data_IF_767337751448
#
_entry.id   IF_767337751448
#
_cell.length_a   1.000
_cell.length_b   1.000
_cell.length_c   1.000
_cell.angle_alpha   90.00
_cell.angle_beta   90.00
_cell.angle_gamma   90.00
#
_symmetry.space_group_name_H-M   'P 1'
#
loop_
_entity.id
_entity.type
_entity.pdbx_description
1 polymer ?
#
# COMPACT_ATOMS: atom_id res chain seq x y z
N UNK A 1 -8.45 -2.42 5.89
CA UNK A 1 -8.47 -3.76 6.37
C UNK A 1 -8.35 -4.04 8.05
N UNK A 2 -8.12 -3.32 8.48
CA UNK A 2 -8.38 -3.54 10.18
C UNK A 2 -9.50 -3.51 10.56
N UNK A 3 -10.58 -2.47 10.21
CA UNK A 3 -11.82 -2.06 10.30
C UNK A 3 -12.65 -3.74 9.91
N UNK A 4 -12.40 -3.85 8.79
CA UNK A 4 -12.65 -5.10 8.31
C UNK A 4 -12.64 -6.18 8.68
N UNK A 5 -11.24 -6.88 9.14
CA UNK A 5 -10.89 -7.41 10.43
C UNK A 5 -11.65 -7.28 11.31
N UNK A 6 -12.05 -6.61 12.10
CA UNK A 6 -12.66 -6.29 13.25
C UNK A 6 -14.14 -6.32 13.32
N UNK A 7 -15.14 -6.21 12.18
CA UNK A 7 -16.41 -5.96 11.52
C UNK A 7 -16.24 -8.23 12.12
N UNK A 8 -15.46 -8.27 11.17
CA UNK A 8 -15.57 -9.85 10.50
C UNK A 8 -15.15 -10.76 12.18
N UNK A 9 -14.72 -10.20 12.88
CA UNK A 9 -14.05 -10.70 14.17
C UNK A 9 -15.54 -10.69 15.07
N UNK A 10 -16.31 -9.38 15.01
CA UNK A 10 -17.27 -9.10 15.69
C UNK A 10 -18.73 -10.06 15.45
N UNK A 11 -19.05 -10.10 13.96
CA UNK A 11 -19.69 -10.59 13.26
C UNK A 11 -19.76 -12.35 13.42
N UNK A 12 -18.63 -12.51 13.07
CA UNK A 12 -18.45 -14.47 13.14
C UNK A 12 -19.34 -15.02 14.53
N UNK A 13 -19.40 -13.99 15.65
CA UNK A 13 -20.00 -14.60 16.40
C UNK A 13 -20.93 -15.19 16.47
N UNK A 14 -21.77 -14.74 15.27
CA UNK A 14 -23.31 -14.91 14.81
C UNK A 14 -23.24 -15.11 13.95
N UNK A 15 -22.73 -15.00 13.19
CA UNK A 15 -23.03 -15.37 11.32
C UNK A 15 -21.74 -15.72 10.57
N UNK A 16 -21.90 -16.45 9.63
CA UNK A 16 -20.94 -16.91 8.95
C UNK A 16 -20.32 -15.16 7.86
N UNK A 17 -18.98 -14.70 7.97
CA UNK A 17 -18.68 -13.91 7.54
C UNK A 17 -17.26 -14.48 6.33
N UNK A 18 -17.45 -13.74 5.48
CA UNK A 18 -16.61 -13.68 4.48
C UNK A 18 -16.18 -12.03 4.75
N UNK A 19 -14.79 -12.12 3.81
CA UNK A 19 -14.19 -10.80 3.80
C UNK A 19 -13.76 -10.17 2.48
N UNK A 20 -13.54 -9.22 1.86
CA UNK A 20 -13.37 -8.89 0.61
C UNK A 20 -12.24 -7.32 1.11
N UNK A 21 -11.00 -7.20 0.88
CA UNK A 21 -10.33 -6.14 0.93
C UNK A 21 -9.13 -6.11 -0.12
N UNK A 22 -9.17 -4.33 -0.67
CA UNK A 22 -8.17 -4.44 -1.95
C UNK A 22 -6.71 -4.79 -1.69
N UNK A 23 -6.25 -5.04 -0.48
CA UNK A 23 -4.47 -5.96 -0.77
C UNK A 23 -4.92 -7.37 -0.72
N UNK A 24 -5.90 -8.27 -0.53
CA UNK A 24 -6.73 -9.57 -1.12
C UNK A 24 -6.15 -9.76 -2.11
N UNK A 25 -5.66 -11.02 -2.90
CA UNK A 25 -4.88 -11.66 -4.10
C UNK A 25 -5.72 -12.26 -4.26
N UNK A 26 -5.75 -11.89 -5.76
CA UNK A 26 -7.11 -12.07 -6.50
C UNK A 26 -8.18 -13.59 -6.48
N UNK A 27 -6.99 -14.48 -6.39
CA UNK A 27 -7.79 -15.67 -5.98
C UNK A 27 -8.28 -16.30 -4.36
N UNK A 28 -7.68 -15.63 -3.07
CA UNK A 28 -8.07 -15.36 -1.84
C UNK A 28 -9.82 -14.33 -2.38
N UNK A 29 -9.75 -13.59 -3.22
CA UNK A 29 -10.88 -13.11 -3.51
C UNK A 29 -11.78 -13.60 -4.10
N UNK A 30 -11.38 -14.50 -5.27
CA UNK A 30 -12.30 -15.28 -6.20
C UNK A 30 -13.23 -16.41 -5.14
N UNK A 31 -12.11 -16.76 -4.09
CA UNK A 31 -12.62 -17.98 -3.38
C UNK A 31 -13.54 -17.17 -2.18
N UNK A 32 -13.26 -15.90 -1.43
CA UNK A 32 -14.31 -15.71 -0.90
C UNK A 32 -15.18 -15.05 -1.32
N UNK A 33 -15.58 -14.35 -2.47
CA UNK A 33 -16.70 -14.63 -3.39
C UNK A 33 -17.24 -15.41 -3.96
N UNK A 34 -16.87 -16.50 -3.94
CA UNK A 34 -17.25 -17.64 -3.90
C UNK A 34 -18.23 -18.41 -3.03
N UNK A 35 -17.49 -18.38 -2.27
CA UNK A 35 -18.83 -18.37 -0.53
C UNK A 35 -20.05 -17.68 -0.10
N UNK A 36 -19.58 -16.35 -0.17
CA UNK A 36 -20.80 -15.53 -0.06
C UNK A 36 -21.58 -15.88 -1.57
N UNK A 37 -21.71 -15.85 -2.57
CA UNK A 37 -22.77 -16.54 -3.89
C UNK A 37 -23.40 -17.55 -3.84
N UNK A 38 -22.40 -18.78 -2.58
CA UNK A 38 -22.68 -19.55 -2.51
C UNK A 38 -23.58 -20.36 -1.67
N UNK A 39 -24.10 -18.94 -0.71
CA UNK A 39 -24.49 -18.69 0.69
C UNK A 39 -23.80 -19.84 1.93
N UNK A 40 -22.66 -20.14 1.55
CA UNK A 40 -21.43 -20.46 2.71
C UNK A 40 -21.26 -19.52 3.79
N UNK A 41 -21.49 -18.49 3.57
CA UNK A 41 -21.59 -17.04 4.34
C UNK A 41 -23.02 -15.85 4.15
N UNK A 42 -23.02 -15.44 5.10
CA UNK A 42 -24.19 -14.81 5.56
C UNK A 42 -24.14 -13.48 5.40
N UNK A 43 -22.72 -13.15 5.52
CA UNK A 43 -22.26 -11.51 5.72
C UNK A 43 -21.41 -11.67 4.62
N UNK A 44 -21.21 -10.44 4.08
CA UNK A 44 -19.67 -10.00 3.63
C UNK A 44 -18.76 -8.67 4.13
N UNK A 45 -18.11 -8.49 5.03
CA UNK A 45 -17.74 -7.37 4.84
C UNK A 45 -16.37 -7.08 4.17
N UNK A 46 -16.67 -5.99 3.77
CA UNK A 46 -16.04 -5.26 2.62
C UNK A 46 -15.31 -3.83 2.73
N UNK A 47 -14.22 -3.59 1.55
CA UNK A 47 -13.75 -2.09 1.43
C UNK A 47 -14.47 -1.94 -0.02
N UNK A 48 -13.90 -0.68 -0.73
CA UNK A 48 -14.71 -0.32 -1.84
C UNK A 48 -14.17 -1.28 -2.83
N UNK A 49 -12.96 -2.13 -2.30
CA UNK A 49 -12.76 -3.19 -3.26
C UNK A 49 -13.85 -4.30 -3.93
N UNK A 50 -15.00 -3.86 -3.36
CA UNK A 50 -16.54 -5.03 -4.08
C UNK A 50 -16.65 -3.72 -5.27
N UNK A 51 -16.38 -2.18 -5.45
CA UNK A 51 -17.10 -1.82 -6.43
C UNK A 51 -16.62 -2.18 -7.60
N UNK A 52 -15.63 -3.54 -7.88
CA UNK A 52 -15.56 -3.60 -9.17
C UNK A 52 -14.48 -5.22 -9.02
N UNK A 53 -14.85 -5.87 -10.14
CA UNK A 53 -14.13 -7.09 -10.36
C UNK A 53 -15.23 -8.59 -9.50
N UNK A 54 -15.97 -8.46 -9.64
CA UNK A 54 -16.68 -9.46 -8.80
C UNK A 54 -18.05 -9.54 -9.13
N UNK A 55 -18.22 -10.35 -9.67
CA UNK A 55 -20.07 -10.94 -9.38
C UNK A 55 -21.05 -11.40 -8.22
N UNK A 56 -21.13 -10.81 -7.44
CA UNK A 56 -21.96 -10.94 -5.91
C UNK A 56 -23.46 -11.01 -6.30
N UNK A 57 -24.27 -11.43 -5.74
CA UNK A 57 -25.60 -11.77 -5.13
C UNK A 57 -25.95 -10.85 -4.10
N UNK A 58 -25.69 -9.64 -4.11
CA UNK A 58 -25.97 -8.80 -2.82
C UNK A 58 -27.30 -8.40 -2.46
N UNK A 59 -27.61 -8.65 -1.99
CA UNK A 59 -29.53 -8.12 -1.73
C UNK A 59 -29.64 -6.46 -1.00
N UNK A 60 -28.65 -5.94 0.34
CA UNK A 60 -28.38 -5.22 1.13
C UNK A 60 -26.62 -4.41 0.85
N UNK A 61 -27.01 -3.34 1.02
CA UNK A 61 -25.66 -2.68 1.37
C UNK A 61 -25.67 -1.55 2.52
N UNK A 62 -24.70 -1.94 3.29
CA UNK A 62 -24.81 -1.61 4.45
C UNK A 62 -23.44 -0.27 4.95
N UNK A 63 -23.06 1.08 4.29
CA UNK A 63 -22.17 1.58 4.88
C UNK A 63 -21.82 1.85 6.51
N UNK A 64 -20.34 1.31 6.32
CA UNK A 64 -19.90 1.54 8.05
C UNK A 64 -18.96 3.10 8.39
N UNK A 65 -18.93 3.53 7.03
CA UNK A 65 -18.27 4.98 7.10
C UNK A 65 -18.55 5.26 5.41
N UNK A 66 -18.08 7.01 5.58
CA UNK A 66 -18.63 7.76 4.75
C UNK A 66 -17.24 8.43 3.89
N UNK A 67 -16.09 7.54 4.32
CA UNK A 67 -14.44 8.44 4.34
C UNK A 67 -13.74 7.40 3.82
N UNK A 68 -12.51 7.57 3.36
CA UNK A 68 -11.14 6.40 2.87
C UNK A 68 -10.20 6.47 2.71
N UNK A 69 -9.39 6.22 2.93
CA UNK A 69 -7.75 6.48 2.82
C UNK A 69 -7.08 6.71 1.34
N UNK A 70 -7.07 7.50 0.51
CA UNK A 70 -6.79 7.58 -0.71
C UNK A 70 -5.17 7.50 -0.92
N UNK A 71 -4.35 6.75 0.24
CA UNK A 71 -2.64 6.75 -0.06
C UNK A 71 -2.42 7.91 0.75
N UNK A 72 -2.69 9.58 0.82
CA UNK A 72 -2.19 10.79 1.71
C UNK A 72 -3.00 10.88 2.58
N UNK A 73 -5.00 10.60 2.63
CA UNK A 73 -5.69 11.42 3.47
C UNK A 73 -6.73 10.60 3.53
N UNK A 74 -7.41 10.39 4.70
CA UNK A 74 -8.84 10.42 4.90
C UNK A 74 -9.41 11.29 4.07
N UNK A 75 -10.68 10.82 3.31
CA UNK A 75 -11.25 11.68 2.60
C UNK A 75 -12.55 11.36 2.31
N UNK A 76 -13.73 11.92 2.20
CA UNK A 76 -15.24 11.62 2.10
C UNK A 76 -15.00 10.93 0.62
N UNK A 77 -16.24 9.82 0.22
CA UNK A 77 -16.44 9.34 -0.45
C UNK A 77 -17.07 9.58 -1.75
N UNK A 78 -16.73 9.88 -3.02
CA UNK A 78 -17.70 10.56 -4.15
C UNK A 78 -18.24 10.09 -4.15
N UNK A 79 -19.16 10.86 -5.30
CA UNK A 79 -20.70 10.53 -5.70
C UNK A 79 -20.26 9.07 -6.70
N UNK A 80 -19.54 9.31 -7.53
CA UNK A 80 -19.07 8.17 -8.37
C UNK A 80 -18.51 6.65 -7.53
N UNK A 81 -18.11 6.94 -6.51
CA UNK A 81 -17.76 6.04 -5.48
C UNK A 81 -18.85 5.09 -5.17
N UNK A 82 -19.53 5.90 -4.29
CA UNK A 82 -21.03 5.81 -3.77
C UNK A 82 -22.33 5.06 -4.68
N UNK A 83 -21.86 5.34 -6.15
CA UNK A 83 -23.17 4.38 -6.70
C UNK A 83 -22.05 3.33 -6.89
N UNK A 84 -21.07 3.43 -7.30
CA UNK A 84 -19.91 1.97 -8.08
C UNK A 84 -20.60 1.19 -7.00
N UNK A 85 -20.54 1.41 -5.00
CA UNK A 85 -20.54 0.31 -4.45
C UNK A 85 -22.07 0.44 -4.23
N UNK A 86 -22.93 1.42 -4.14
CA UNK A 86 -24.50 1.07 -4.14
C UNK A 86 -24.93 -0.04 -5.21
N UNK A 87 -24.65 0.33 -6.41
CA UNK A 87 -25.08 -0.29 -7.58
C UNK A 87 -24.64 -2.08 -7.41
N UNK A 88 -23.70 -2.31 -6.61
CA UNK A 88 -23.71 -4.17 -6.10
C UNK A 88 -24.93 -4.65 -5.56
N UNK A 89 -25.64 -3.62 -4.89
CA UNK A 89 -27.26 -4.26 -4.29
C UNK A 89 -28.39 -4.49 -5.56
N UNK A 90 -28.83 -5.81 -5.42
CA UNK A 90 -30.18 -6.02 -6.27
C UNK A 90 -29.63 -5.94 -7.69
N UNK A 91 -28.90 -7.23 -7.84
CA UNK A 91 -28.69 -7.33 -9.25
C UNK A 91 -29.93 -7.96 -9.96
N UNK A 92 -30.32 -7.96 -11.07
CA UNK A 92 -31.41 -8.51 -11.89
C UNK A 92 -30.95 -10.04 -12.46
N UNK A 93 -32.21 -10.97 -11.86
CA UNK A 93 -31.85 -12.07 -11.67
C UNK A 93 -31.81 -13.34 -10.48
N UNK A 94 -30.95 -12.00 -9.41
CA UNK A 94 -30.98 -12.55 -7.97
C UNK A 94 -32.14 -12.21 -6.82
N UNK A 95 -31.90 -10.68 -7.22
CA UNK A 95 -32.68 -10.00 -6.48
C UNK A 95 -34.19 -8.76 -6.89
N UNK A 96 -34.93 -8.68 -7.14
CA UNK A 96 -35.82 -7.34 -8.18
C UNK A 96 -36.02 -6.39 -7.33
N UNK A 97 -35.15 -5.88 -6.37
CA UNK A 97 -34.96 -4.86 -5.20
C UNK A 97 -33.98 -5.38 -4.54
N UNK A 98 -32.91 -3.78 -4.14
CA UNK A 98 -31.82 -3.71 -3.60
C UNK A 98 -31.77 -2.64 -2.66
N UNK A 99 -31.10 -2.59 -1.13
CA UNK A 99 -31.38 -1.97 -0.02
C UNK A 99 -30.44 -1.57 -0.06
N UNK A 100 -30.02 -0.35 0.18
CA UNK A 100 -28.86 0.55 0.46
C UNK A 100 -28.86 1.45 2.22
N UNK A 101 -27.94 1.29 2.73
CA UNK A 101 -28.48 1.71 4.33
C UNK A 101 -26.93 2.55 4.66
N UNK A 102 -26.94 2.66 6.01
CA UNK A 102 -25.55 2.79 6.54
C UNK A 102 -25.81 2.31 8.14
N UNK A 103 -24.74 2.18 8.87
CA UNK A 103 -24.44 1.69 10.34
C UNK A 103 -24.61 2.87 11.20
N UNK A 104 -24.40 4.16 11.23
CA UNK A 104 -24.66 5.30 11.49
C UNK A 104 -25.94 6.38 10.77
N UNK A 105 -26.57 7.24 11.68
CA UNK A 105 -27.70 8.20 10.52
C UNK A 105 -26.31 9.67 9.87
N UNK A 106 -25.65 10.09 10.64
CA UNK A 106 -24.92 10.89 9.67
C UNK A 106 -24.02 10.45 8.59
N UNK A 107 -23.93 9.34 8.28
CA UNK A 107 -22.99 8.02 7.87
C UNK A 107 -24.13 8.46 6.61
N UNK A 108 -25.18 8.38 7.06
CA UNK A 108 -26.82 7.57 5.82
C UNK A 108 -26.98 8.84 5.18
N UNK A 109 -26.61 10.27 6.04
CA UNK A 109 -26.89 11.42 5.28
C UNK A 109 -25.96 11.74 4.44
N UNK A 110 -24.83 11.85 4.72
CA UNK A 110 -24.27 11.86 3.43
C UNK A 110 -24.31 11.05 2.48
N UNK A 111 -24.24 9.75 2.50
CA UNK A 111 -24.58 8.57 2.07
C UNK A 111 -25.50 8.74 0.36
N UNK A 112 -26.89 9.65 1.17
CA UNK A 112 -27.89 10.12 0.63
C UNK A 112 -27.69 10.98 -0.28
N UNK A 113 -26.82 12.10 0.29
CA UNK A 113 -26.83 13.08 -0.41
C UNK A 113 -25.97 12.63 -1.50
N UNK A 114 -24.52 11.94 -1.26
CA UNK A 114 -23.52 11.54 -2.50
C UNK A 114 -24.40 10.54 -3.60
N UNK A 115 -25.42 9.73 -3.78
CA UNK A 115 -26.01 8.86 -4.25
C UNK A 115 -26.93 9.78 -5.43
N UNK A 116 -27.47 10.67 -4.63
CA UNK A 116 -28.29 11.40 -5.68
C UNK A 116 -27.16 12.56 -6.48
N UNK A 117 -26.38 13.17 -6.00
CA UNK A 117 -25.08 13.89 -6.37
C UNK A 117 -25.01 13.62 -8.10
N UNK A 118 -24.84 14.69 -9.25
CA UNK A 118 -24.96 14.51 -10.38
C UNK A 118 -23.38 14.07 -10.42
N UNK A 119 -23.37 13.20 -11.30
CA UNK A 119 -22.34 11.77 -11.68
C UNK A 119 -21.40 12.99 -12.65
N UNK A 120 -19.87 12.82 -12.36
CA UNK A 120 -19.12 13.84 -13.20
C UNK A 120 -18.67 13.09 -14.03
N UNK A 121 -18.65 13.28 -15.32
CA UNK A 121 -17.87 12.85 -16.42
C UNK A 121 -16.13 13.11 -16.51
N UNK A 122 -15.71 12.12 -16.67
CA UNK A 122 -14.47 12.10 -16.93
C UNK A 122 -14.04 12.88 -18.43
N UNK A 123 -13.55 14.49 -17.65
CA UNK A 123 -13.38 15.02 -18.82
C UNK A 123 -11.30 15.35 -19.13
N UNK A 124 -11.19 15.45 -20.24
CA UNK A 124 -9.75 16.10 -20.38
C UNK A 124 -9.17 17.18 -19.95
N UNK A 125 -7.97 17.03 -19.70
CA UNK A 125 -7.30 15.87 -20.15
C UNK A 125 -6.79 14.90 -19.47
N UNK A 126 -6.60 13.25 -19.99
CA UNK A 126 -6.06 11.87 -20.04
C UNK A 126 -4.58 12.08 -19.64
N UNK A 127 -4.59 10.87 -18.45
CA UNK A 127 -2.91 11.03 -17.95
C UNK A 127 -2.32 9.93 -19.36
N UNK A 128 -0.61 10.44 -19.47
CA UNK A 128 -0.28 9.92 -20.29
C UNK A 128 1.24 10.09 -19.66
N UNK A 129 2.41 8.65 -19.76
CA UNK A 129 3.33 8.18 -18.84
C UNK A 129 4.40 8.10 -20.56
N UNK A 130 5.46 8.68 -19.95
CA UNK A 130 6.78 8.34 -21.06
C UNK A 130 6.84 7.41 -21.45
N UNK A 131 7.63 6.83 -22.47
CA UNK A 131 7.78 5.79 -23.08
C UNK A 131 9.06 5.70 -22.66
N UNK A 132 9.57 4.61 -23.05
CA UNK A 132 11.58 4.20 -23.31
C UNK A 132 12.28 4.92 -24.00
N UNK A 133 11.43 5.39 -25.20
CA UNK A 133 12.03 6.01 -26.47
C UNK A 133 12.45 7.68 -26.26
N UNK A 134 11.02 8.06 -25.29
CA UNK A 134 11.51 9.39 -25.11
C UNK A 134 12.18 9.41 -23.70
N UNK A 135 12.61 8.79 -22.93
CA UNK A 135 13.66 9.02 -21.76
C UNK A 135 15.17 8.92 -22.36
N UNK A 136 15.14 8.02 -22.97
CA UNK A 136 16.03 7.79 -24.21
C UNK A 136 16.45 9.39 -24.78
N UNK A 137 15.68 9.81 -25.14
CA UNK A 137 15.93 11.28 -26.32
C UNK A 137 15.71 12.34 -25.39
N UNK A 138 15.37 12.44 -24.17
CA UNK A 138 15.45 13.44 -22.99
C UNK A 138 16.49 13.17 -22.37
N UNK A 139 17.38 12.41 -22.10
CA UNK A 139 18.60 11.86 -21.75
C UNK A 139 19.48 12.46 -22.38
N UNK A 140 19.79 12.47 -23.92
CA UNK A 140 20.36 12.80 -25.04
C UNK A 140 20.51 14.40 -24.60
N UNK A 141 19.25 14.93 -24.86
CA UNK A 141 18.94 16.46 -24.80
C UNK A 141 19.50 17.14 -23.26
N UNK A 142 19.28 16.73 -21.86
CA UNK A 142 19.65 16.95 -20.70
C UNK A 142 21.03 17.01 -20.77
N UNK A 143 21.90 15.94 -21.55
CA UNK A 143 23.12 15.55 -21.29
C UNK A 143 23.42 14.90 -20.08
N UNK A 144 22.20 14.31 -19.06
CA UNK A 144 22.27 13.43 -18.12
C UNK A 144 21.66 12.08 -17.76
N UNK A 145 22.30 10.90 -17.43
CA UNK A 145 21.72 9.59 -17.81
C UNK A 145 21.18 9.34 -16.03
N UNK A 146 20.35 10.89 -15.08
CA UNK A 146 19.87 10.59 -14.12
C UNK A 146 18.26 10.88 -13.95
N UNK A 147 17.77 9.80 -13.58
CA UNK A 147 16.45 8.88 -14.21
C UNK A 147 15.57 9.80 -13.71
N UNK A 148 15.62 9.93 -12.20
CA UNK A 148 14.88 10.96 -11.70
C UNK A 148 15.01 11.96 -12.30
N UNK A 149 15.92 12.84 -12.90
CA UNK A 149 16.04 14.69 -12.85
C UNK A 149 15.11 14.18 -14.61
N UNK A 150 15.25 13.17 -15.49
CA UNK A 150 14.45 13.12 -16.36
C UNK A 150 12.92 13.22 -16.42
N UNK A 151 12.83 12.15 -15.38
CA UNK A 151 11.63 12.22 -15.38
C UNK A 151 10.12 13.39 -14.37
N UNK A 152 11.22 13.97 -13.62
CA UNK A 152 11.05 15.46 -13.26
C UNK A 152 10.96 16.34 -14.59
N UNK A 153 11.76 16.44 -15.33
CA UNK A 153 11.57 16.73 -16.00
C UNK A 153 10.70 16.81 -17.11
N UNK A 154 10.15 15.34 -17.64
CA UNK A 154 8.93 15.13 -17.99
C UNK A 154 7.62 15.55 -17.74
N UNK A 155 7.61 15.22 -16.66
CA UNK A 155 6.38 16.05 -15.59
C UNK A 155 6.00 17.04 -15.47
N UNK A 156 7.18 17.71 -15.66
CA UNK A 156 7.56 19.09 -15.34
C UNK A 156 6.99 20.31 -16.81
N UNK A 157 7.39 20.16 -17.59
CA UNK A 157 8.15 20.33 -19.06
C UNK A 157 7.48 19.80 -20.31
N UNK A 158 6.83 18.44 -20.26
CA UNK A 158 6.42 17.84 -21.76
C UNK A 158 4.41 18.81 -21.49
N UNK A 159 4.59 18.74 -23.16
CA UNK A 159 3.29 19.35 -23.51
C UNK A 159 2.44 18.11 -24.48
N UNK A 160 1.47 18.31 -24.78
CA UNK A 160 1.30 17.35 -25.31
C UNK A 160 -0.25 17.94 -26.58
N UNK A 161 -0.17 17.56 -27.37
CA UNK A 161 -1.09 18.24 -28.45
C UNK A 161 -2.81 17.38 -28.02
N UNK A 162 -3.45 18.20 -27.89
CA UNK A 162 -4.81 17.59 -27.67
C UNK A 162 -5.34 17.10 -25.92
N UNK A 163 -6.32 16.65 -25.58
CA UNK A 163 -6.91 16.41 -24.09
C UNK A 163 -5.69 15.23 -23.47
N UNK A 164 -3.89 15.93 -23.27
CA UNK A 164 -3.81 15.12 -22.68
C UNK A 164 -2.44 16.08 -21.35
N UNK A 165 -2.24 15.07 -20.58
CA UNK A 165 -1.31 15.96 -19.96
C UNK A 165 -0.39 14.83 -18.54
N UNK A 166 0.43 15.20 -18.74
CA UNK A 166 1.55 14.27 -18.11
C UNK A 166 1.51 13.21 -16.76
N UNK A 167 1.31 12.09 -16.73
CA UNK A 167 0.56 11.33 -16.00
C UNK A 167 1.36 11.36 -14.24
N UNK A 168 0.60 10.99 -13.24
CA UNK A 168 1.14 10.82 -11.83
C UNK A 168 2.18 10.10 -11.21
N UNK A 169 3.60 10.26 -11.83
CA UNK A 169 4.35 9.48 -11.72
C UNK A 169 5.54 10.13 -10.03
N UNK A 170 4.69 9.38 -9.20
CA UNK A 170 5.28 10.00 -7.93
C UNK A 170 5.69 8.70 -7.08
N UNK A 171 5.14 7.65 -7.72
CA UNK A 171 5.81 6.06 -7.53
C UNK A 171 6.85 5.90 -8.00
N UNK A 172 7.38 5.93 -9.39
CA UNK A 172 8.37 5.72 -10.49
C UNK A 172 9.41 6.75 -9.86
N UNK A 173 9.30 7.94 -9.60
CA UNK A 173 10.12 9.08 -8.49
C UNK A 173 10.66 8.80 -7.67
N UNK A 174 9.85 7.43 -6.33
CA UNK A 174 10.08 7.32 -5.55
C UNK A 174 11.37 6.10 -5.37
N UNK A 175 10.48 5.52 -6.71
CA UNK A 175 11.98 4.20 -6.97
C UNK A 175 13.14 4.80 -7.86
N UNK A 176 13.24 5.72 -8.49
CA UNK A 176 14.01 6.17 -9.33
C UNK A 176 14.91 7.21 -8.17
N UNK A 177 14.54 7.35 -7.04
CA UNK A 177 15.78 8.17 -5.80
C UNK A 177 16.23 6.83 -5.34
N UNK A 178 15.84 5.99 -5.11
CA UNK A 178 16.49 4.69 -4.72
C UNK A 178 17.89 4.02 -5.62
N UNK A 179 16.96 4.02 -7.07
CA UNK A 179 18.35 3.58 -8.21
C UNK A 179 19.22 4.66 -8.54
N UNK A 180 18.62 5.94 -8.20
CA UNK A 180 20.26 7.01 -8.52
C UNK A 180 21.66 6.07 -7.64
N UNK A 181 21.43 5.68 -6.35
CA UNK A 181 22.89 5.48 -6.02
C UNK A 181 23.34 3.89 -6.61
N UNK A 182 22.31 3.24 -7.89
CA UNK A 182 23.08 2.28 -7.71
C UNK A 182 23.68 2.36 -9.10
N UNK A 183 25.33 2.14 -9.09
CA UNK A 183 26.00 1.99 -9.81
C UNK A 183 26.01 0.87 -10.61
N UNK A 184 26.30 0.58 -12.27
CA UNK A 184 25.90 -0.18 -12.52
C UNK A 184 24.75 -0.47 -13.70
N UNK A 185 23.71 0.19 -13.66
CA UNK A 185 22.66 0.02 -14.59
C UNK A 185 22.48 0.83 -15.34
N UNK A 186 22.04 0.42 -16.46
CA UNK A 186 21.75 1.55 -17.52
C UNK A 186 20.57 2.27 -17.52
N UNK A 187 20.27 3.05 -18.10
CA UNK A 187 19.00 4.18 -18.12
C UNK A 187 17.67 3.44 -18.36
N UNK A 188 18.36 2.67 -19.49
CA UNK A 188 16.98 1.55 -19.60
C UNK A 188 16.30 0.98 -18.58
N UNK A 189 17.57 -0.48 -18.04
CA UNK A 189 17.26 -1.26 -16.75
C UNK A 189 16.39 -0.34 -15.45
N UNK A 190 17.29 1.10 -15.53
CA UNK A 190 16.46 1.95 -14.51
C UNK A 190 15.38 2.25 -14.74
N UNK A 191 15.23 3.04 -15.52
CA UNK A 191 13.58 3.04 -16.49
C UNK A 191 12.24 2.01 -15.95
N UNK A 192 12.84 1.02 -16.83
CA UNK A 192 12.53 -0.52 -16.44
C UNK A 192 11.60 -0.94 -14.68
N UNK A 193 13.16 -0.63 -14.17
CA UNK A 193 13.10 -0.90 -12.84
C UNK A 193 12.21 -0.01 -11.70
N UNK A 194 12.04 1.39 -12.60
CA UNK A 194 11.23 2.13 -11.89
C UNK A 194 9.54 2.10 -12.14
N UNK A 195 9.32 1.16 -12.83
CA UNK A 195 8.14 0.68 -12.81
C UNK A 195 7.40 -0.46 -12.31
N UNK A 196 8.51 -0.88 -11.29
CA UNK A 196 8.48 -2.39 -10.84
C UNK A 196 7.14 -2.39 -9.42
N UNK A 197 6.19 -3.18 -9.42
CA UNK A 197 5.16 -3.37 -8.63
C UNK A 197 5.46 -3.36 -7.32
N UNK A 198 6.12 -2.36 -6.89
CA UNK A 198 6.63 -2.48 -5.17
C UNK A 198 6.08 -1.89 -4.61
N UNK A 199 5.59 -1.96 -3.44
CA UNK A 199 5.12 -1.68 -2.02
C UNK A 199 5.79 -1.00 -0.93
N UNK A 200 5.97 -0.12 -1.29
CA UNK A 200 6.88 1.22 -0.31
C UNK A 200 6.47 1.12 1.37
N UNK A 201 5.42 0.69 1.41
CA UNK A 201 4.95 0.00 2.86
C UNK A 201 5.60 -0.89 3.23
N UNK A 202 5.88 -1.87 2.90
CA UNK A 202 6.31 -3.90 3.27
C UNK A 202 7.70 -3.47 3.31
N UNK A 203 7.93 -3.50 4.99
CA UNK A 203 9.87 -3.84 4.74
C UNK A 203 10.05 -4.79 3.90
N UNK A 204 9.25 -5.89 4.21
CA UNK A 204 9.89 -7.35 3.01
C UNK A 204 10.25 -7.26 1.67
N UNK A 205 8.73 -6.50 1.28
CA UNK A 205 8.89 -6.33 -0.24
C UNK A 205 10.07 -5.15 -1.00
N UNK A 206 10.65 -4.02 0.47
CA UNK A 206 11.68 -3.46 0.38
C UNK A 206 12.60 -3.64 0.32
N UNK A 207 13.20 -5.14 1.13
CA UNK A 207 14.09 -5.67 1.50
C UNK A 207 14.69 -6.70 0.29
N UNK A 208 13.70 -7.24 -0.09
CA UNK A 208 13.28 -7.75 -1.58
C UNK A 208 13.74 -7.18 -2.72
N UNK A 209 13.33 -6.07 -2.81
CA UNK A 209 13.62 -5.14 -3.88
C UNK A 209 14.84 -4.84 -4.15
N UNK A 210 15.58 -4.25 -2.83
CA UNK A 210 17.23 -3.99 -2.89
C UNK A 210 17.72 -4.74 -3.22
N UNK A 211 17.87 -6.40 -2.36
CA UNK A 211 18.40 -7.69 -3.02
C UNK A 211 18.57 -7.80 -4.38
N UNK A 212 17.06 -7.91 -5.08
CA UNK A 212 17.13 -8.16 -6.60
C UNK A 212 17.72 -7.21 -7.06
N UNK A 213 17.68 -6.07 -7.17
CA UNK A 213 18.44 -4.93 -7.59
C UNK A 213 19.95 -4.72 -7.42
N UNK A 214 20.40 -5.25 -6.21
CA UNK A 214 21.63 -5.85 -6.91
C UNK A 214 22.38 -7.13 -7.23
N UNK A 215 21.44 -8.13 -7.37
CA UNK A 215 21.56 -9.15 -8.25
C UNK A 215 22.11 -8.63 -9.72
N UNK A 216 20.48 -7.91 -10.06
CA UNK A 216 20.97 -7.22 -11.81
C UNK A 216 22.05 -6.65 -11.96
N UNK A 217 22.52 -5.62 -10.77
CA UNK A 217 23.55 -5.18 -11.14
C UNK A 217 25.27 -5.85 -10.96
N UNK A 218 25.07 -6.74 -10.17
CA UNK A 218 26.25 -8.08 -10.22
C UNK A 218 26.43 -9.02 -11.50
N UNK A 219 24.70 -9.18 -12.20
CA UNK A 219 24.16 -10.43 -13.28
C UNK A 219 24.20 -11.56 -12.85
N UNK A 220 24.05 -11.35 -11.52
CA UNK A 220 23.87 -12.63 -10.16
C UNK A 220 22.44 -13.57 -10.91
N UNK A 221 22.13 -14.71 -10.82
CA UNK A 221 21.20 -15.29 -11.25
C UNK A 221 20.61 -15.58 -9.15
N UNK A 222 18.92 -15.24 -9.47
CA UNK A 222 18.04 -15.05 -8.01
C UNK A 222 17.38 -16.48 -8.37
N UNK A 223 17.81 -17.35 -7.45
CA UNK A 223 17.21 -18.38 -7.39
C UNK A 223 15.53 -17.84 -6.30
N UNK A 224 14.20 -18.10 -6.60
CA UNK A 224 13.12 -18.28 -5.99
C UNK A 224 13.63 -18.95 -4.26
N UNK A 225 13.01 -18.23 -3.38
CA UNK A 225 13.17 -18.13 -2.02
C UNK A 225 11.86 -17.68 -1.09
N UNK A 226 11.11 -19.24 -0.67
CA UNK A 226 9.80 -18.31 -0.09
C UNK A 226 10.50 -17.89 1.52
N UNK A 227 9.99 -16.52 2.18
CA UNK A 227 9.94 -16.33 3.15
C UNK A 227 9.28 -16.37 4.61
N UNK A 228 8.19 -17.43 4.22
CA UNK A 228 7.27 -17.47 5.42
C UNK A 228 7.05 -19.09 5.14
N UNK A 229 6.84 -19.41 6.76
CA UNK A 229 6.03 -20.46 6.56
C UNK A 229 4.36 -20.37 6.67
N UNK A 230 4.17 -21.45 5.58
CA UNK A 230 2.75 -21.81 5.09
C UNK A 230 2.27 -23.15 5.76
N UNK A 231 2.92 -23.80 6.97
CA UNK A 231 2.05 -24.76 7.82
C UNK A 231 1.07 -24.29 9.05
N UNK A 232 0.06 -24.85 8.35
CA UNK A 232 -1.06 -24.57 9.39
C UNK A 232 -2.11 -23.03 9.18
N UNK A 233 -2.46 -22.24 10.19
CA UNK A 233 -3.57 -21.14 10.03
C UNK A 233 -2.69 -20.60 10.95
N UNK A 234 -2.79 -19.37 10.18
CA UNK A 234 -2.19 -17.67 10.92
C UNK A 234 -2.77 -17.87 12.44
N UNK A 235 -1.72 -17.30 13.71
CA UNK A 235 -2.70 -17.62 14.89
C UNK A 235 -2.23 -15.87 15.18
N UNK A 236 -2.26 -14.84 14.10
CA UNK A 236 -1.71 -13.73 14.35
C UNK A 236 -1.98 -12.83 13.57
N UNK A 237 -2.55 -11.22 13.03
CA UNK A 237 -3.12 -10.30 12.33
C UNK A 237 -1.83 -10.29 11.61
N UNK A 238 -0.33 -9.71 12.47
CA UNK A 238 0.59 -9.72 12.02
C UNK A 238 1.26 -11.39 11.26
N UNK A 239 1.10 -12.37 11.36
CA UNK A 239 1.46 -13.54 10.82
C UNK A 239 1.12 -13.68 8.74
N UNK A 240 -0.65 -13.27 8.96
CA UNK A 240 -0.71 -13.23 7.94
C UNK A 240 -1.30 -12.02 7.34
N UNK A 241 -0.24 -10.81 7.85
CA UNK A 241 0.26 -9.55 7.07
C UNK A 241 1.46 -9.89 6.69
N UNK A 242 2.24 -10.90 7.09
CA UNK A 242 3.81 -11.53 6.34
C UNK A 242 3.55 -12.24 5.08
N UNK A 243 2.21 -13.22 5.01
CA UNK A 243 1.65 -13.99 4.19
C UNK A 243 1.17 -13.23 3.33
N UNK A 244 -0.03 -11.72 3.08
CA UNK A 244 0.37 -11.24 2.23
C UNK A 244 1.47 -10.37 1.38
N UNK A 245 2.00 -10.00 2.29
CA UNK A 245 3.07 -9.21 1.93
C UNK A 245 4.48 -10.07 1.26
N UNK A 246 4.48 -11.38 1.56
CA UNK A 246 4.73 -12.83 0.51
C UNK A 246 4.43 -12.82 -0.87
N UNK A 247 2.99 -12.15 -0.94
CA UNK A 247 2.64 -12.84 -2.00
C UNK A 247 3.09 -11.49 -3.25
N UNK A 248 2.94 -9.97 -2.31
CA UNK A 248 4.01 -9.33 -3.23
C UNK A 248 5.53 -9.38 -3.60
N UNK A 249 6.23 -9.87 -3.05
CA UNK A 249 7.53 -10.22 -3.10
C UNK A 249 7.01 -10.92 -4.18
N UNK A 250 6.51 -12.21 -4.16
CA UNK A 250 6.49 -13.14 -5.17
C UNK A 250 6.00 -12.68 -7.02
N UNK A 251 4.68 -11.65 -6.62
CA UNK A 251 4.53 -10.78 -7.70
C UNK A 251 5.42 -10.06 -8.52
N UNK A 252 6.86 -9.24 -7.62
CA UNK A 252 7.32 -8.50 -7.77
C UNK A 252 8.92 -9.61 -8.56
N UNK A 253 8.94 -10.54 -7.98
CA UNK A 253 10.29 -12.06 -8.51
C UNK A 253 9.70 -12.41 -9.71
N UNK A 254 8.07 -12.31 -9.89
CA UNK A 254 7.72 -12.94 -10.91
C UNK A 254 7.38 -11.93 -12.73
N UNK A 255 7.22 -10.57 -12.05
CA UNK A 255 7.28 -9.45 -12.96
C UNK A 255 8.99 -9.25 -13.12
N UNK A 256 9.66 -9.76 -12.35
CA UNK A 256 11.57 -9.43 -12.44
C UNK A 256 11.76 -10.72 -13.69
N UNK A 257 11.15 -12.00 -13.43
CA UNK A 257 11.41 -13.18 -14.16
C UNK A 257 11.01 -12.85 -15.76
N UNK A 258 10.06 -12.18 -15.92
CA UNK A 258 9.65 -11.83 -17.20
C UNK A 258 10.29 -10.67 -18.12
N UNK A 259 10.53 -9.51 -17.30
CA UNK A 259 12.06 -8.76 -17.73
C UNK A 259 13.04 -8.97 -18.00
N UNK A 260 13.98 -10.13 -17.39
CA UNK A 260 15.03 -10.60 -17.14
C UNK A 260 14.94 -12.09 -16.88
N UNK A 261 14.80 -13.01 -17.35
CA UNK A 261 14.32 -14.15 -17.46
C UNK A 261 15.86 -15.05 -17.13
N UNK A 262 16.85 -14.29 -17.66
CA UNK A 262 18.25 -15.01 -17.39
C UNK A 262 18.91 -15.37 -15.82
N UNK A 263 18.35 -13.96 -15.38
CA UNK A 263 18.74 -13.96 -14.24
C UNK A 263 17.82 -14.37 -13.19
N UNK A 264 16.52 -14.40 -13.71
CA UNK A 264 15.06 -14.84 -12.61
C UNK A 264 14.74 -15.97 -13.02
N UNK A 265 15.26 -17.44 -13.11
CA UNK A 265 14.68 -18.37 -14.19
C UNK A 265 13.53 -19.29 -13.39
N UNK A 266 13.65 -19.24 -12.31
CA UNK A 266 11.97 -19.76 -10.96
C UNK A 266 11.11 -19.49 -11.02
N UNK A 267 10.21 -19.38 -12.30
CA UNK A 267 9.20 -18.34 -12.45
C UNK A 267 8.10 -19.65 -11.92
N UNK A 268 8.36 -20.77 -12.47
CA UNK A 268 7.46 -21.66 -12.36
C UNK A 268 7.13 -21.96 -10.40
N UNK A 269 8.48 -22.03 -9.79
CA UNK A 269 8.53 -22.14 -8.36
C UNK A 269 7.80 -21.36 -7.36
N UNK A 270 7.98 -19.96 -8.07
CA UNK A 270 7.30 -18.80 -7.31
C UNK A 270 5.60 -18.69 -7.55
N UNK A 271 5.51 -18.95 -8.98
CA UNK A 271 4.18 -19.45 -8.93
C UNK A 271 3.53 -20.53 -8.10
N UNK A 272 4.36 -21.68 -8.17
CA UNK A 272 3.79 -22.62 -6.75
C UNK A 272 3.99 -22.36 -5.61
N UNK A 273 4.61 -21.51 -4.87
CA UNK A 273 5.06 -20.94 -3.87
C UNK A 273 3.94 -19.95 -3.57
N UNK A 274 3.43 -18.70 -4.44
CA UNK A 274 2.12 -18.43 -4.50
C UNK A 274 0.86 -19.07 -3.99
N UNK A 275 0.66 -20.22 -4.69
CA UNK A 275 -0.39 -21.09 -4.84
C UNK A 275 -0.17 -21.25 -3.25
N UNK A 276 0.77 -21.98 -2.38
CA UNK A 276 0.55 -22.14 -1.33
C UNK A 276 0.28 -21.28 -0.37
N UNK A 277 0.79 -19.60 -0.16
CA UNK A 277 0.80 -18.67 0.08
C UNK A 277 -0.69 -18.47 0.11
N UNK A 278 -0.95 -18.52 -0.56
CA UNK A 278 -3.17 -17.88 -1.14
C UNK A 278 -3.78 -18.97 -0.82
N UNK A 279 -3.54 -20.06 -0.77
CA UNK A 279 -4.01 -21.20 0.50
C UNK A 279 -4.36 -21.09 1.95
N UNK A 280 -2.79 -20.69 2.01
CA UNK A 280 -2.51 -20.17 3.83
C UNK A 280 -3.33 -18.99 4.11
N UNK A 281 -3.38 -17.81 3.50
CA UNK A 281 -4.31 -16.97 3.74
C UNK A 281 -5.45 -17.01 3.84
N UNK A 282 -6.22 -17.78 2.45
CA UNK A 282 -7.19 -18.22 2.48
C UNK A 282 -7.89 -19.41 3.77
N UNK A 283 -7.27 -19.84 4.31
CA UNK A 283 -7.41 -21.20 5.15
C UNK A 283 -7.49 -20.34 6.73
N UNK A 284 -6.72 -19.13 6.92
CA UNK A 284 -6.58 -17.84 7.55
C UNK A 284 -7.61 -17.27 7.96
N UNK A 285 -8.25 -17.35 6.93
CA UNK A 285 -9.45 -16.58 7.26
C UNK A 285 -10.77 -16.96 7.00
N UNK A 286 -10.86 -17.73 6.46
CA UNK A 286 -11.77 -19.29 6.94
C UNK A 286 -12.23 -19.45 8.45
N UNK A 287 -10.73 -19.60 9.14
CA UNK A 287 -10.77 -19.74 10.55
C UNK A 287 -11.47 -18.92 11.61
N UNK A 288 -12.67 -19.09 11.74
CA UNK A 288 -13.20 -18.52 13.12
C UNK A 288 -12.50 -18.00 14.44
N UNK A 289 -11.24 -18.63 14.44
CA UNK A 289 -10.86 -18.27 15.51
C UNK A 289 -9.83 -16.68 15.64
N UNK A 290 -10.27 -15.96 16.48
CA UNK A 290 -10.05 -14.21 16.58
C UNK A 290 -8.52 -14.32 16.52
N UNK A 291 -7.71 -13.67 15.57
CA UNK A 291 -6.46 -13.37 15.30
C UNK A 291 -6.00 -12.07 16.43
N UNK A 292 -5.65 -12.80 17.04
CA UNK A 292 -4.96 -12.16 18.20
C UNK A 292 -4.58 -10.69 18.08
N UNK A 293 -4.84 -9.64 17.87
CA UNK A 293 -4.27 -8.07 17.93
C UNK A 293 -2.84 -8.15 17.93
N UNK A 294 -1.93 -8.20 17.57
CA UNK A 294 -0.38 -7.63 18.56
C UNK A 294 -0.22 -6.74 19.48
N UNK A 295 -0.24 -7.01 20.33
CA UNK A 295 -0.15 -6.10 21.58
C UNK A 295 1.18 -5.23 21.61
N UNK A 296 1.11 -3.83 20.44
CA UNK A 296 2.15 -3.40 20.54
C UNK A 296 2.98 -3.07 21.88
N UNK A 297 3.99 -3.29 22.25
CA UNK A 297 4.57 -2.83 23.91
C UNK A 297 4.76 -1.72 23.49
N UNK A 298 4.22 -0.96 24.09
CA UNK A 298 4.52 0.92 24.35
C UNK A 298 5.81 0.70 24.53
N UNK A 299 6.84 1.58 24.02
CA UNK A 299 8.30 1.71 24.09
C UNK A 299 7.95 2.58 25.89
N UNK A 300 8.68 2.14 26.86
CA UNK A 300 8.24 3.30 27.88
C UNK A 300 9.23 4.23 27.63
N UNK A 301 8.94 5.88 27.73
CA UNK A 301 9.27 6.78 28.03
C UNK A 301 10.16 6.81 28.46
N UNK A 302 11.46 7.29 28.07
CA UNK A 302 12.21 7.81 28.37
C UNK A 302 12.59 9.06 29.08
N UNK A 303 11.51 9.11 30.47
CA UNK A 303 11.84 10.35 31.36
C UNK A 303 12.27 9.93 32.17
N UNK A 304 13.69 10.35 32.70
CA UNK A 304 14.75 10.05 34.01
C UNK A 304 15.47 10.56 33.55
N UNK A 305 15.94 11.87 33.28
CA UNK A 305 17.11 12.46 33.96
C UNK A 305 17.21 12.42 35.32
N UNK A 306 18.29 11.95 36.23
CA UNK A 306 18.73 11.67 36.84
C UNK A 306 19.48 12.89 37.52
N UNK A 307 19.12 13.97 38.59
CA UNK A 307 19.69 15.34 39.17
C UNK A 307 21.42 14.22 39.34
N UNK A 308 22.18 14.56 39.28
CA UNK A 308 23.66 14.77 39.33
C UNK A 308 23.88 15.97 40.64
N UNK A 309 23.85 15.23 41.60
CA UNK A 309 24.36 16.41 43.07
C UNK A 309 25.55 16.36 42.68
N UNK A 310 25.96 17.91 42.99
CA UNK A 310 27.35 18.44 43.51
C UNK A 310 27.20 19.65 44.24
N UNK A 311 27.82 18.94 45.30
CA UNK A 311 27.71 20.19 46.50
C UNK A 311 28.26 21.89 46.23
N UNK A 312 27.64 22.66 47.10
CA UNK A 312 28.17 23.65 47.30
C UNK A 312 28.68 23.56 48.61
N UNK A 313 29.84 24.41 48.19
CA UNK A 313 30.35 24.80 50.15
C UNK A 313 30.03 26.76 49.52
N UNK A 314 30.44 27.39 50.77
CA UNK A 314 29.93 28.78 50.97
C UNK A 314 30.62 30.01 50.59
N UNK A 315 30.42 30.61 50.16
CA UNK A 315 30.63 32.19 50.02
C UNK A 315 32.23 32.89 51.44
N UNK A 316 32.58 34.10 51.70
CA UNK A 316 32.19 35.15 50.64
C UNK A 316 33.36 36.03 50.18
N UNK A 317 33.20 37.24 49.31
CA UNK A 317 33.73 38.46 50.01
C UNK A 317 34.31 39.48 48.49
N UNK A 318 33.28 40.49 48.92
CA UNK A 318 33.54 42.18 48.44
C UNK A 318 34.29 42.32 47.18
N UNK A 319 33.38 42.90 46.46
CA UNK A 319 34.35 44.67 46.23
C UNK A 319 35.62 44.73 45.51
N UNK A 320 35.71 45.30 44.41
CA UNK A 320 36.31 46.50 43.71
C UNK A 320 37.86 46.85 43.88
N UNK A 321 38.13 46.89 42.20
CA UNK A 321 39.04 48.05 41.96
C UNK A 321 40.55 47.52 41.60
N UNK A 322 41.08 48.57 41.16
CA UNK A 322 42.19 49.20 40.29
C UNK A 322 43.19 48.68 40.15
N UNK A 323 43.72 48.96 38.83
CA UNK A 323 44.57 49.95 38.24
C UNK A 323 45.96 49.45 38.63
N UNK A 324 47.01 48.85 37.25
CA UNK A 324 48.41 49.25 37.39
C UNK A 324 48.32 50.07 35.43
N UNK A 325 48.53 51.50 35.96
CA UNK A 325 49.30 52.46 35.18
C UNK A 325 49.68 53.42 36.23
N UNK A 326 50.54 54.10 36.64
CA UNK A 326 50.90 55.19 36.86
C UNK A 326 52.44 55.67 36.78
N UNK A 327 52.71 55.58 35.34
CA UNK A 327 54.27 56.29 35.29
C UNK A 327 54.14 57.79 35.28
N UNK A 328 54.50 58.25 36.52
CA UNK A 328 55.08 59.70 36.42
C UNK A 328 55.38 59.50 37.97
N UNK A 329 56.59 59.96 37.93
CA UNK A 329 58.29 60.48 38.78
C UNK A 329 57.52 59.23 40.62
#
# INVERSE_FOLDING_TARGET
RAEVLRLKSQLSKKHRVSVLYGNLYPEVRREEARRFREGDSDILVATDAIAMGLNLPIHTILFTTDSKFDGISQRPLTPNEVIQIAGRAGRYGHHEKGYIGATKADVLEHIDAMFHSPLRTIKPPFEVKPTTFQILELSKHLKTTDLETILRYYSKHMRFTGPFKAAKISSMLELSQQLRAKKGLSLEEKYILSQAPVSTKSPLVKSAWNFYVNAIIKKEVVHYKSSVNTSGIAKTELELLKAEDEVKKISLYLWLAYKFPELFPDSKEAELARVRVNRYCEASLKSNRLLKATVRRKRPDHTGEKGVSTKRNPTPSRYNNRSRRGRKR
#
